data_IF_699245020729
#
_entry.id   IF_699245020729
#
_cell.length_a   1.000
_cell.length_b   1.000
_cell.length_c   1.000
_cell.angle_alpha   90.00
_cell.angle_beta   90.00
_cell.angle_gamma   90.00
#
_symmetry.space_group_name_H-M   'P 1'
#
loop_
_entity.id
_entity.type
_entity.pdbx_description
1 polymer ?
#
# COMPACT_ATOMS: atom_id res chain seq x y z
N UNK A 1 1.86 14.29 10.02
CA UNK A 1 2.55 13.85 11.15
C UNK A 1 2.68 11.95 10.61
N UNK A 2 1.59 11.51 10.69
CA UNK A 2 0.72 10.42 10.55
C UNK A 2 1.16 9.60 9.20
N UNK A 3 1.32 9.89 8.11
CA UNK A 3 1.90 9.16 6.99
C UNK A 3 3.53 9.25 7.24
N UNK A 4 4.00 9.57 8.06
CA UNK A 4 5.80 9.59 8.25
C UNK A 4 5.71 8.65 8.92
N UNK A 5 5.04 8.28 9.81
CA UNK A 5 5.42 7.17 10.96
C UNK A 5 5.17 6.01 10.56
N UNK A 6 3.76 5.93 9.52
CA UNK A 6 3.54 4.31 8.11
C UNK A 6 4.80 4.67 7.62
N UNK A 7 5.56 5.08 6.98
CA UNK A 7 6.39 5.11 6.39
C UNK A 7 7.61 4.49 7.11
N UNK A 8 8.05 5.36 8.06
CA UNK A 8 8.91 4.72 8.88
C UNK A 8 8.72 3.11 9.53
N UNK A 9 7.36 2.87 10.04
CA UNK A 9 6.93 1.58 10.74
C UNK A 9 7.56 0.27 9.56
N UNK A 10 7.03 0.82 7.80
CA UNK A 10 6.93 -0.32 6.74
C UNK A 10 8.37 -0.05 6.50
N UNK A 11 9.03 0.65 6.78
CA UNK A 11 10.85 0.80 6.07
C UNK A 11 11.34 -0.19 7.22
N UNK A 12 11.19 -0.07 8.56
CA UNK A 12 11.79 -0.77 9.43
C UNK A 12 11.08 -2.77 9.27
N UNK A 13 10.01 -2.64 9.01
CA UNK A 13 9.14 -3.92 8.55
C UNK A 13 10.12 -4.14 7.42
N UNK A 14 10.76 -3.61 6.32
CA UNK A 14 11.08 -4.18 5.48
C UNK A 14 12.97 -5.01 5.39
N UNK A 15 13.35 -3.69 6.56
CA UNK A 15 14.58 -4.25 6.89
C UNK A 15 14.84 -5.28 7.74
N UNK A 16 13.90 -5.89 8.50
CA UNK A 16 13.82 -7.08 9.06
C UNK A 16 13.42 -8.47 7.38
N UNK A 17 12.88 -8.09 6.86
CA UNK A 17 12.56 -8.85 5.57
C UNK A 17 14.01 -9.23 5.27
N UNK A 18 15.01 -7.73 4.69
CA UNK A 18 16.02 -7.94 4.22
C UNK A 18 17.27 -8.27 5.12
N UNK A 19 16.55 -8.37 6.26
CA UNK A 19 17.66 -9.65 7.00
C UNK A 19 17.61 -10.82 7.17
N UNK A 20 16.79 -11.64 6.24
CA UNK A 20 16.71 -13.07 6.05
C UNK A 20 15.85 -13.13 7.04
N UNK A 21 14.92 -12.80 7.06
CA UNK A 21 13.67 -13.45 8.41
C UNK A 21 11.99 -13.13 7.23
N UNK A 22 10.97 -14.25 7.81
CA UNK A 22 9.96 -14.70 7.05
C UNK A 22 9.33 -14.23 7.52
N UNK A 23 8.89 -13.24 8.08
CA UNK A 23 7.76 -12.65 8.62
C UNK A 23 7.87 -11.03 9.28
N UNK A 24 6.65 -10.20 8.48
CA UNK A 24 6.78 -9.50 8.83
C UNK A 24 6.85 -8.79 10.93
N UNK A 25 7.57 -8.24 11.34
CA UNK A 25 7.81 -7.74 12.92
C UNK A 25 6.66 -7.02 13.36
N UNK A 26 5.98 -6.45 14.33
CA UNK A 26 5.12 -5.76 15.03
C UNK A 26 5.84 -4.47 15.35
N UNK A 27 5.58 -3.72 14.44
CA UNK A 27 6.18 -1.75 14.75
C UNK A 27 4.92 -1.17 15.13
N UNK A 28 5.34 -0.27 16.49
CA UNK A 28 4.43 0.33 17.04
C UNK A 28 5.22 1.94 16.99
N UNK A 29 4.36 2.77 16.28
CA UNK A 29 5.18 3.94 15.68
C UNK A 29 4.21 4.76 17.07
N UNK A 30 5.72 5.76 17.61
CA UNK A 30 5.74 6.41 19.24
C UNK A 30 6.11 7.62 18.62
N UNK A 31 5.27 9.12 19.00
CA UNK A 31 5.35 10.17 18.40
C UNK A 31 5.85 10.88 19.83
N UNK A 32 6.62 11.33 20.42
CA UNK A 32 7.24 12.41 21.48
C UNK A 32 7.08 13.87 21.03
N UNK A 33 6.17 14.20 21.44
CA UNK A 33 5.58 16.06 21.31
C UNK A 33 6.04 17.16 22.45
N UNK A 34 6.74 17.80 22.14
CA UNK A 34 6.88 19.31 23.13
C UNK A 34 7.33 20.41 22.30
N UNK A 35 5.68 20.56 22.09
CA UNK A 35 5.66 21.78 21.06
C UNK A 35 4.35 23.47 22.20
N UNK A 36 4.48 24.43 21.28
CA UNK A 36 3.34 25.32 22.19
C UNK A 36 1.94 24.97 22.23
N UNK A 37 1.56 24.11 21.19
CA UNK A 37 0.04 23.73 21.33
C UNK A 37 -0.80 22.46 22.19
N UNK A 38 -1.31 22.45 22.97
CA UNK A 38 -1.50 21.23 23.84
C UNK A 38 -3.07 21.17 23.61
N UNK A 39 -3.77 20.01 23.83
CA UNK A 39 -3.27 18.96 23.22
C UNK A 39 -2.78 18.96 21.81
N UNK A 40 -1.59 18.25 21.37
CA UNK A 40 -1.56 17.75 19.77
C UNK A 40 -2.74 18.29 18.94
N UNK A 41 -2.28 19.50 17.77
CA UNK A 41 -3.21 19.58 16.96
C UNK A 41 -3.68 18.55 16.24
N UNK A 42 -2.89 17.63 15.61
CA UNK A 42 -2.81 17.03 13.82
C UNK A 42 -3.28 15.51 14.87
N UNK A 43 -4.06 15.17 13.55
CA UNK A 43 -4.36 13.46 13.54
C UNK A 43 -3.32 13.09 13.85
N UNK A 44 -3.37 11.53 14.67
CA UNK A 44 -2.69 10.89 14.62
C UNK A 44 -2.95 9.20 13.54
N UNK A 45 -4.12 9.44 13.07
CA UNK A 45 -4.61 8.39 12.09
C UNK A 45 -4.13 8.74 10.81
N UNK A 46 -3.80 8.07 10.23
CA UNK A 46 -2.73 8.40 8.78
C UNK A 46 -4.07 8.16 7.76
N UNK A 47 -5.12 7.61 7.69
CA UNK A 47 -6.72 7.48 6.99
C UNK A 47 -7.03 8.99 7.15
N UNK A 48 -7.26 9.70 8.07
CA UNK A 48 -7.55 10.74 8.16
C UNK A 48 -6.80 11.88 6.83
N UNK A 49 -5.81 11.49 6.23
CA UNK A 49 -5.11 11.92 5.00
C UNK A 49 -5.57 12.26 4.09
N UNK A 50 -6.27 10.84 3.82
CA UNK A 50 -6.80 10.38 1.96
C UNK A 50 -8.26 11.78 1.67
N UNK A 51 -8.15 11.78 0.93
CA UNK A 51 -9.68 12.49 0.58
C UNK A 51 -11.05 11.62 0.92
N UNK A 52 -10.64 10.54 0.89
CA UNK A 52 -11.73 9.65 1.49
C UNK A 52 -11.28 8.40 2.59
N UNK A 53 -11.34 8.83 3.90
CA UNK A 53 -10.79 8.35 4.86
C UNK A 53 -11.86 6.75 4.71
N UNK A 54 -12.55 6.68 4.81
CA UNK A 54 -13.85 5.40 4.48
C UNK A 54 -13.34 4.72 3.60
N UNK A 55 -12.94 4.94 2.11
CA UNK A 55 -12.93 4.05 0.76
C UNK A 55 -11.08 3.31 1.43
N UNK A 56 -9.99 4.28 2.22
CA UNK A 56 -9.01 4.13 2.39
C UNK A 56 -8.56 2.77 2.81
N UNK A 57 -9.90 3.02 4.43
CA UNK A 57 -9.54 1.97 5.75
C UNK A 57 -10.10 0.83 4.79
N UNK A 58 -11.35 1.21 3.67
CA UNK A 58 -11.52 -0.30 3.36
C UNK A 58 -10.97 -0.55 2.29
N UNK A 59 -9.55 -0.07 1.68
CA UNK A 59 -8.60 -0.44 0.61
C UNK A 59 -7.62 -1.17 1.34
N UNK A 60 -7.35 -0.41 2.91
CA UNK A 60 -5.91 -1.02 3.08
C UNK A 60 -5.95 -1.80 4.52
N UNK A 61 -7.68 -2.33 5.08
CA UNK A 61 -7.84 -3.20 6.17
C UNK A 61 -8.39 -4.54 5.29
N UNK A 62 -8.49 -4.69 4.18
CA UNK A 62 -9.09 -5.72 3.65
C UNK A 62 -8.03 -6.58 2.89
N UNK A 63 -7.72 -7.87 2.07
CA UNK A 63 -7.32 -8.41 1.69
C UNK A 63 -6.70 -7.60 0.06
N UNK A 64 -5.51 -7.23 -0.15
CA UNK A 64 -5.44 -6.41 -1.52
C UNK A 64 -6.07 -7.18 -2.60
N UNK A 65 -6.94 -6.31 -3.26
CA UNK A 65 -7.08 -6.87 -4.79
C UNK A 65 -6.41 -7.69 -5.67
N UNK A 66 -6.58 -8.77 -6.06
CA UNK A 66 -5.96 -9.43 -6.93
C UNK A 66 -6.65 -9.61 -7.95
N UNK A 67 -6.14 -9.01 -9.38
CA UNK A 67 -6.35 -9.56 -10.79
C UNK A 67 -5.39 -10.42 -11.06
N UNK A 68 -5.92 -11.77 -11.68
CA UNK A 68 -5.44 -12.98 -12.07
C UNK A 68 -5.54 -12.89 -13.57
N UNK A 69 -4.90 -12.25 -14.67
CA UNK A 69 -4.99 -11.91 -15.70
C UNK A 69 -4.79 -13.03 -16.40
N UNK A 70 -4.50 -13.84 -16.16
CA UNK A 70 -3.95 -15.53 -16.70
C UNK A 70 -5.52 -16.19 -17.02
N UNK A 71 -6.31 -16.30 -15.73
CA UNK A 71 -7.21 -16.83 -15.83
C UNK A 71 -8.64 -15.67 -16.33
N UNK A 72 -8.26 -14.35 -16.38
CA UNK A 72 -9.26 -13.54 -17.02
C UNK A 72 -9.89 -13.72 -18.28
N UNK A 73 -11.07 -14.32 -18.31
CA UNK A 73 -11.56 -14.21 -20.21
C UNK A 73 -11.40 -13.05 -20.86
N UNK A 74 -10.38 -13.06 -22.27
CA UNK A 74 -10.57 -11.62 -22.77
C UNK A 74 -11.40 -10.51 -22.91
N UNK A 75 -13.00 -11.21 -22.74
CA UNK A 75 -13.65 -10.48 -23.18
C UNK A 75 -14.62 -9.58 -21.82
N UNK A 76 -13.71 -9.88 -20.49
CA UNK A 76 -13.86 -9.14 -19.49
C UNK A 76 -13.12 -8.08 -19.11
N UNK A 77 -12.17 -8.51 -19.68
CA UNK A 77 -11.09 -6.94 -19.56
C UNK A 77 -11.19 -6.15 -20.38
N UNK A 78 -11.72 -6.71 -22.01
CA UNK A 78 -12.48 -5.44 -22.57
C UNK A 78 -13.48 -4.56 -22.36
N UNK A 79 -14.57 -5.07 -21.29
CA UNK A 79 -15.69 -4.74 -20.42
C UNK A 79 -15.06 -3.25 -19.50
N UNK A 80 -14.02 -3.51 -19.00
CA UNK A 80 -13.42 -2.58 -18.14
C UNK A 80 -12.13 -1.59 -18.65
N UNK A 81 -12.38 -0.78 -19.38
CA UNK A 81 -12.11 0.07 -20.00
C UNK A 81 -11.12 0.76 -19.45
N UNK A 82 -10.76 1.06 -18.10
CA UNK A 82 -9.57 1.59 -17.49
C UNK A 82 -8.12 0.14 -17.29
N UNK A 83 -8.65 -0.89 -16.85
CA UNK A 83 -7.74 -1.98 -16.22
C UNK A 83 -7.62 -2.29 -17.65
N UNK A 84 -8.02 -2.48 -18.74
CA UNK A 84 -7.47 -2.58 -20.14
C UNK A 84 -6.18 -1.97 -20.48
N UNK A 85 -5.85 -0.96 -20.04
CA UNK A 85 -5.16 0.19 -20.65
C UNK A 85 -3.51 -0.20 -19.75
N UNK A 86 -4.21 -0.54 -18.45
CA UNK A 86 -2.96 -1.37 -17.46
C UNK A 86 -2.26 -2.48 -17.85
N UNK A 87 -3.40 -3.15 -18.36
CA UNK A 87 -3.20 -4.97 -18.60
C UNK A 87 -2.30 -4.34 -20.08
N UNK A 88 -3.21 -4.09 -21.11
CA UNK A 88 -2.27 -3.82 -22.65
C UNK A 88 -0.74 -3.19 -22.27
N UNK A 89 -0.25 -2.16 -21.06
CA UNK A 89 0.71 -1.95 -20.69
C UNK A 89 1.87 -2.85 -20.18
N UNK A 90 1.07 -3.72 -19.43
CA UNK A 90 2.05 -5.06 -18.74
C UNK A 90 2.28 -5.95 -19.68
N UNK A 91 1.33 -6.46 -20.69
CA UNK A 91 0.99 -7.13 -21.79
C UNK A 91 2.11 -6.95 -23.41
N UNK A 92 2.31 -5.15 -23.09
CA UNK A 92 3.67 -5.54 -24.18
C UNK A 92 5.35 -5.26 -23.50
N UNK A 93 5.38 -4.98 -22.34
CA UNK A 93 6.39 -5.40 -21.69
C UNK A 93 6.81 -6.62 -20.99
N UNK A 94 6.35 -7.61 -20.99
CA UNK A 94 6.90 -9.05 -20.28
C UNK A 94 7.05 -9.64 -21.32
N UNK A 95 8.54 -9.92 -21.60
CA UNK A 95 9.24 -11.33 -21.28
C UNK A 95 9.96 -11.29 -20.50
N UNK A 96 9.41 -12.50 -19.64
CA UNK A 96 9.83 -12.36 -18.14
C UNK A 96 9.90 -11.86 -17.05
N UNK A 97 9.58 -12.22 -16.14
CA UNK A 97 9.17 -12.08 -14.42
C UNK A 97 9.89 -10.78 -14.31
N UNK A 98 8.75 -10.31 -13.66
CA UNK A 98 9.28 -9.15 -12.91
C UNK A 98 8.97 -9.67 -10.83
N UNK A 99 9.91 -9.59 -10.53
CA UNK A 99 10.03 -9.61 -9.35
C UNK A 99 9.35 -8.44 -8.50
N UNK A 100 8.25 -8.34 -7.61
CA UNK A 100 7.60 -7.53 -7.11
C UNK A 100 8.31 -7.35 -5.82
N UNK A 101 9.36 -6.53 -6.36
CA UNK A 101 9.72 -5.98 -5.01
C UNK A 101 10.53 -4.42 -5.43
N UNK A 102 10.02 -3.34 -5.10
CA UNK A 102 10.30 -2.12 -4.86
C UNK A 102 9.42 -1.20 -4.74
#
# INVERSE_FOLDING_TARGET
MAFRMMRYSIAAMHRHLEADHDKLPLVVPILFYQGEATPYPLSMCWFDMFYSPELARRVYNSPFPLVDITITPDDEIMQHRRIAILELLQKTYSPARLNVIA
#
